data_IF_116095695567
#
_entry.id   IF_116095695567
#
_cell.length_a   1.000
_cell.length_b   1.000
_cell.length_c   1.000
_cell.angle_alpha   90.00
_cell.angle_beta   90.00
_cell.angle_gamma   90.00
#
_symmetry.space_group_name_H-M   'P 1'
#
loop_
_entity.id
_entity.type
_entity.pdbx_description
1 polymer ?
#
# COMPACT_ATOMS: atom_id res chain seq x y z
N UNK A 1 -65.73 -10.39 11.56
CA UNK A 1 -65.13 -10.03 10.30
C UNK A 1 -63.33 -10.61 10.72
N UNK A 2 -62.70 -11.79 10.31
CA UNK A 2 -61.72 -12.64 10.96
C UNK A 2 -60.71 -11.69 10.10
N UNK A 3 -59.70 -11.16 11.17
CA UNK A 3 -58.42 -10.67 10.40
C UNK A 3 -57.57 -11.65 10.41
N UNK A 4 -57.20 -11.30 8.97
CA UNK A 4 -56.00 -12.60 8.36
C UNK A 4 -54.35 -12.22 8.93
N UNK A 5 -53.53 -13.23 9.31
CA UNK A 5 -52.70 -13.10 10.11
C UNK A 5 -51.30 -12.57 8.76
N UNK A 6 -50.66 -12.08 9.36
CA UNK A 6 -48.99 -11.97 8.01
C UNK A 6 -48.20 -13.12 7.71
N UNK A 7 -47.46 -13.11 6.92
CA UNK A 7 -46.95 -14.39 6.43
C UNK A 7 -45.47 -14.25 7.35
N UNK A 8 -45.17 -15.16 7.73
CA UNK A 8 -43.86 -15.27 8.43
C UNK A 8 -42.45 -14.81 7.73
N UNK A 9 -42.03 -13.84 7.94
CA UNK A 9 -40.52 -13.74 7.22
C UNK A 9 -39.69 -14.80 6.96
N UNK A 10 -38.97 -14.63 5.94
CA UNK A 10 -38.17 -16.11 5.34
C UNK A 10 -36.56 -15.44 5.86
N UNK A 11 -36.61 -14.74 7.28
CA UNK A 11 -35.10 -14.99 7.71
C UNK A 11 -33.89 -15.39 7.46
N UNK A 12 -34.14 -16.85 7.36
CA UNK A 12 -33.12 -18.11 7.48
C UNK A 12 -32.07 -17.99 6.08
N UNK A 13 -33.22 -17.60 4.90
CA UNK A 13 -32.43 -17.45 3.53
C UNK A 13 -31.17 -16.31 3.67
N UNK A 14 -31.04 -14.91 3.97
CA UNK A 14 -30.36 -13.77 3.80
C UNK A 14 -29.11 -14.49 4.98
N UNK A 15 -29.11 -14.85 5.70
CA UNK A 15 -27.93 -15.69 6.45
C UNK A 15 -27.03 -16.04 6.31
N UNK A 16 -27.63 -17.40 5.60
CA UNK A 16 -26.66 -18.14 4.36
C UNK A 16 -26.07 -17.93 3.03
N UNK A 17 -26.48 -16.65 2.50
CA UNK A 17 -25.72 -15.99 1.39
C UNK A 17 -25.02 -14.91 1.63
N UNK A 18 -24.68 -14.33 3.57
CA UNK A 18 -23.80 -13.77 4.07
C UNK A 18 -22.58 -14.39 4.00
N UNK A 19 -23.21 -15.48 4.73
CA UNK A 19 -22.06 -16.59 4.92
C UNK A 19 -20.99 -17.15 4.13
N UNK A 20 -21.58 -17.25 2.91
CA UNK A 20 -21.29 -17.60 1.87
C UNK A 20 -20.04 -16.80 1.36
N UNK A 21 -20.68 -15.65 0.92
CA UNK A 21 -20.03 -14.74 0.61
C UNK A 21 -18.68 -14.08 1.64
N UNK A 22 -19.39 -13.94 2.57
CA UNK A 22 -17.95 -14.25 3.52
C UNK A 22 -16.39 -15.08 3.50
N UNK A 23 -17.07 -16.35 3.24
CA UNK A 23 -16.12 -17.49 3.01
C UNK A 23 -15.69 -17.43 1.91
N UNK A 24 -16.42 -16.88 0.65
CA UNK A 24 -15.89 -16.61 -0.92
C UNK A 24 -14.65 -15.53 -0.81
N UNK A 25 -14.70 -14.27 -0.15
CA UNK A 25 -14.00 -13.49 0.22
C UNK A 25 -12.93 -12.77 0.92
N UNK A 26 -12.59 -14.66 1.79
CA UNK A 26 -11.40 -14.89 2.92
C UNK A 26 -10.65 -15.95 1.65
N UNK A 27 -10.96 -16.32 0.70
CA UNK A 27 -10.52 -17.23 -0.48
C UNK A 27 -9.10 -16.78 -1.04
N UNK A 28 -9.14 -15.53 -1.70
CA UNK A 28 -8.48 -14.88 -2.41
C UNK A 28 -7.48 -14.16 -1.70
N UNK A 29 -7.15 -14.06 -0.25
CA UNK A 29 -6.09 -13.31 0.02
C UNK A 29 -4.95 -14.61 0.31
N UNK A 30 -4.56 -15.63 -0.05
CA UNK A 30 -3.56 -15.94 -0.25
C UNK A 30 -2.02 -15.15 -0.70
N UNK A 31 -2.06 -14.04 0.44
CA UNK A 31 -0.93 -12.97 0.00
C UNK A 31 0.39 -14.13 -0.49
N UNK A 32 0.48 -14.05 -1.76
CA UNK A 32 2.35 -14.15 -2.25
C UNK A 32 3.33 -13.38 -1.32
N UNK A 33 3.81 -14.02 -0.48
CA UNK A 33 4.56 -13.36 0.67
C UNK A 33 5.90 -13.19 0.03
N UNK A 34 6.08 -13.65 -1.53
CA UNK A 34 7.75 -13.76 -1.85
C UNK A 34 7.96 -12.46 -3.27
N UNK A 35 7.94 -11.09 -2.40
CA UNK A 35 8.82 -10.55 -3.52
C UNK A 35 8.96 -9.02 -3.10
N UNK A 36 8.84 -9.22 -1.57
CA UNK A 36 9.16 -7.43 -1.37
C UNK A 36 10.70 -7.28 -0.87
N UNK A 37 11.29 -6.78 -1.65
CA UNK A 37 12.80 -6.77 -1.13
C UNK A 37 13.13 -6.33 0.49
N UNK A 38 13.87 -7.15 0.61
CA UNK A 38 14.17 -7.32 2.46
C UNK A 38 15.17 -5.48 2.25
N UNK A 39 14.39 -4.52 2.47
CA UNK A 39 14.79 -3.54 3.34
C UNK A 39 14.80 -2.79 4.55
N UNK A 40 16.38 -2.19 5.06
CA UNK A 40 16.48 -1.95 6.14
C UNK A 40 16.66 -0.59 6.06
N UNK A 41 16.13 -0.31 7.28
CA UNK A 41 15.84 1.59 7.21
C UNK A 41 17.26 2.11 7.69
N UNK A 42 17.86 3.33 7.09
CA UNK A 42 19.06 4.09 7.20
C UNK A 42 18.82 5.70 7.62
N UNK A 43 18.91 5.79 8.73
CA UNK A 43 18.02 7.33 9.35
C UNK A 43 19.72 8.33 9.15
N UNK A 44 19.36 9.26 8.06
CA UNK A 44 20.74 10.35 7.78
C UNK A 44 20.14 11.67 8.37
N UNK A 45 20.45 12.77 8.96
CA UNK A 45 20.62 13.94 9.16
C UNK A 45 20.99 14.78 7.73
N UNK A 46 19.97 14.98 7.15
CA UNK A 46 20.22 16.36 5.92
C UNK A 46 20.16 17.34 6.69
N UNK A 47 21.00 18.43 6.13
CA UNK A 47 20.54 20.21 5.96
C UNK A 47 19.24 20.64 5.35
N UNK A 48 18.77 21.23 6.50
CA UNK A 48 17.30 21.83 5.74
C UNK A 48 17.19 22.33 4.66
N UNK A 49 18.38 22.78 3.94
CA UNK A 49 17.76 23.50 2.45
C UNK A 49 18.28 22.33 1.25
N UNK A 50 18.44 21.43 1.32
CA UNK A 50 18.94 20.44 0.81
C UNK A 50 17.29 19.11 1.04
N UNK A 51 16.50 19.27 1.94
CA UNK A 51 15.64 18.78 1.83
C UNK A 51 14.32 19.74 1.48
N UNK A 52 14.39 20.93 1.22
CA UNK A 52 13.57 21.77 0.66
C UNK A 52 13.95 21.57 -0.97
N UNK A 53 15.26 21.91 -1.83
CA UNK A 53 15.27 21.50 -2.30
C UNK A 53 14.78 20.28 -3.24
N UNK A 54 14.77 19.59 -2.62
CA UNK A 54 14.17 17.92 -2.88
C UNK A 54 12.40 18.16 -3.01
N UNK A 55 11.84 18.48 -2.09
CA UNK A 55 10.53 18.78 -2.23
C UNK A 55 10.37 19.58 -2.94
N UNK A 56 11.04 20.74 -3.80
CA UNK A 56 10.40 21.66 -4.71
C UNK A 56 10.85 20.71 -5.83
N UNK A 57 11.51 20.20 -6.36
CA UNK A 57 12.14 19.15 -7.46
C UNK A 57 10.46 18.19 -7.32
N UNK A 58 10.12 17.75 -6.22
CA UNK A 58 8.94 16.62 -6.56
C UNK A 58 8.06 17.30 -6.41
N UNK A 59 7.72 19.04 -6.64
CA UNK A 59 6.64 19.70 -6.56
C UNK A 59 6.30 20.08 -8.08
N UNK A 60 7.48 20.30 -8.49
CA UNK A 60 7.81 20.99 -9.80
C UNK A 60 7.50 20.15 -10.52
N UNK A 61 8.59 19.26 -10.82
CA UNK A 61 9.22 18.08 -12.18
C UNK A 61 9.02 16.59 -11.89
N UNK A 62 8.94 16.33 -10.18
CA UNK A 62 9.07 14.79 -10.09
C UNK A 62 7.61 14.12 -10.55
N UNK A 63 8.52 12.60 -11.24
CA UNK A 63 7.36 11.83 -11.27
C UNK A 63 7.00 10.96 -10.51
N UNK A 64 5.89 10.36 -10.58
CA UNK A 64 4.69 9.82 -9.04
C UNK A 64 6.00 8.70 -8.28
N UNK A 65 6.86 8.24 -8.95
CA UNK A 65 7.72 7.40 -8.66
C UNK A 65 9.19 7.56 -7.71
N UNK A 66 8.92 9.07 -8.21
CA UNK A 66 10.30 9.51 -7.58
C UNK A 66 10.41 10.23 -5.89
N UNK A 67 9.79 9.37 -5.10
CA UNK A 67 10.09 9.57 -3.94
C UNK A 67 11.38 10.45 -3.07
N UNK A 68 11.25 10.98 -2.08
CA UNK A 68 12.59 11.52 -1.55
C UNK A 68 13.71 10.09 -0.96
N UNK A 69 13.20 9.22 -0.87
CA UNK A 69 13.86 7.88 -0.46
C UNK A 69 14.69 6.94 -1.76
N UNK A 70 13.90 7.37 -2.91
CA UNK A 70 14.52 7.08 -3.78
C UNK A 70 15.20 7.97 -5.16
N UNK A 71 15.40 9.24 -4.44
CA UNK A 71 16.04 10.19 -5.23
C UNK A 71 17.46 10.12 -4.25
N UNK A 72 17.38 10.02 -2.87
CA UNK A 72 18.41 9.57 -1.97
C UNK A 72 19.32 8.32 -2.47
N UNK A 73 18.68 7.20 -2.79
CA UNK A 73 19.20 5.97 -2.76
C UNK A 73 19.77 5.94 -4.13
N UNK A 74 19.51 6.82 -5.06
CA UNK A 74 20.10 6.67 -6.43
C UNK A 74 21.38 7.68 -6.24
N UNK A 75 20.96 8.66 -5.58
CA UNK A 75 22.51 9.42 -5.37
C UNK A 75 23.61 8.76 -5.02
N UNK A 76 22.96 8.42 -3.67
CA UNK A 76 24.02 7.28 -3.13
C UNK A 76 24.87 6.58 -3.82
N UNK A 77 23.97 5.87 -4.45
CA UNK A 77 24.06 4.31 -5.32
C UNK A 77 25.14 5.41 -6.79
N UNK A 78 24.38 6.21 -7.34
CA UNK A 78 25.60 6.59 -8.65
C UNK A 78 26.79 7.34 -7.34
N UNK A 79 26.82 8.09 -6.43
CA UNK A 79 27.99 8.54 -5.88
C UNK A 79 29.34 7.13 -5.51
N UNK A 80 29.02 6.07 -5.47
CA UNK A 80 29.32 4.81 -4.72
C UNK A 80 30.14 4.54 -6.12
N UNK A 81 29.47 4.69 -7.17
CA UNK A 81 29.81 3.78 -8.54
C UNK A 81 31.24 4.63 -9.18
N UNK A 82 30.66 5.87 -8.93
CA UNK A 82 31.55 6.98 -9.22
C UNK A 82 33.05 6.74 -8.28
N UNK A 83 32.83 6.37 -7.10
CA UNK A 83 34.04 5.63 -6.24
C UNK A 83 34.65 4.61 -6.69
N UNK A 84 34.05 3.45 -7.62
CA UNK A 84 34.83 2.17 -8.00
C UNK A 84 34.18 1.18 -7.31
N UNK A 85 33.12 1.65 -6.56
CA UNK A 85 32.73 0.42 -5.61
C UNK A 85 31.69 -0.27 -6.48
N UNK A 86 31.14 -1.49 -6.48
CA UNK A 86 30.14 -2.20 -7.98
C UNK A 86 29.82 -3.14 -6.79
#
# INVERSE_FOLDING_TARGET
MAFKQPPKSNDGYKKIQEDRFIEEARGETSSIESSKPNLKNFLVPLPVDTIELIRKYQKTEGKKIETQGYIVNEAILMWLKSKGFI
#
